data_IF_343276356538
#
_entry.id   IF_343276356538
#
_cell.length_a   1.000
_cell.length_b   1.000
_cell.length_c   1.000
_cell.angle_alpha   90.00
_cell.angle_beta   90.00
_cell.angle_gamma   90.00
#
_symmetry.space_group_name_H-M   'P 1'
#
loop_
_entity.id
_entity.type
_entity.pdbx_description
1 polymer ?
#
# COMPACT_ATOMS: atom_id res chain seq x y z
N UNK A 1 -70.80 -35.72 -62.71
CA UNK A 1 -71.48 -34.67 -62.32
C UNK A 1 -69.75 -33.46 -62.17
N UNK A 2 -70.39 -32.59 -62.97
CA UNK A 2 -69.51 -31.30 -62.86
C UNK A 2 -69.80 -30.12 -62.06
N UNK A 3 -68.99 -30.59 -60.75
CA UNK A 3 -69.31 -29.23 -59.60
C UNK A 3 -69.05 -28.44 -60.09
N UNK A 4 -70.20 -26.97 -60.29
CA UNK A 4 -69.95 -25.80 -60.53
C UNK A 4 -69.69 -24.57 -59.15
N UNK A 5 -67.94 -25.30 -59.04
CA UNK A 5 -67.39 -24.41 -57.45
C UNK A 5 -67.31 -23.37 -58.24
N UNK A 6 -68.66 -21.96 -57.99
CA UNK A 6 -68.32 -20.76 -58.62
C UNK A 6 -67.49 -20.09 -57.01
N UNK A 7 -66.13 -19.31 -57.51
CA UNK A 7 -65.48 -18.82 -56.64
C UNK A 7 -65.88 -17.50 -56.50
N UNK A 8 -66.76 -16.73 -55.92
CA UNK A 8 -66.77 -15.50 -55.61
C UNK A 8 -65.73 -15.12 -54.88
N UNK A 9 -64.93 -14.00 -55.47
CA UNK A 9 -63.86 -13.07 -54.76
C UNK A 9 -64.52 -11.96 -54.51
N UNK A 10 -64.56 -11.29 -53.23
CA UNK A 10 -65.01 -10.58 -53.08
C UNK A 10 -63.50 -9.40 -52.49
N UNK A 11 -62.98 -8.20 -53.39
CA UNK A 11 -61.88 -6.98 -53.09
C UNK A 11 -62.61 -6.14 -52.70
N UNK A 12 -63.22 -6.29 -51.60
CA UNK A 12 -63.95 -5.03 -50.43
C UNK A 12 -62.79 -4.64 -49.02
N UNK A 13 -62.17 -3.69 -48.88
CA UNK A 13 -61.56 -3.23 -47.99
C UNK A 13 -63.31 -3.02 -46.71
N UNK A 14 -63.29 -4.01 -45.71
CA UNK A 14 -64.32 -3.57 -45.03
C UNK A 14 -63.63 -3.59 -43.55
N UNK A 15 -64.08 -2.11 -42.82
CA UNK A 15 -63.58 -1.44 -41.79
C UNK A 15 -64.56 -1.98 -40.70
N UNK A 16 -63.68 -2.67 -39.98
CA UNK A 16 -64.70 -3.25 -38.56
C UNK A 16 -64.94 -2.06 -37.85
N UNK A 17 -65.87 -1.61 -36.96
CA UNK A 17 -66.22 -0.65 -36.01
C UNK A 17 -65.81 -0.81 -34.69
N UNK A 18 -65.85 -2.21 -34.62
CA UNK A 18 -65.13 -2.74 -33.61
C UNK A 18 -63.43 -2.62 -33.50
N UNK A 19 -62.47 -1.36 -32.48
CA UNK A 19 -60.84 -1.59 -32.85
C UNK A 19 -60.40 -2.85 -32.57
N UNK A 20 -60.47 -3.90 -32.21
CA UNK A 20 -60.04 -4.72 -32.12
C UNK A 20 -61.36 -6.28 -31.43
N UNK A 21 -61.55 -7.19 -32.53
CA UNK A 21 -62.15 -8.60 -31.95
C UNK A 21 -61.24 -9.60 -32.13
N UNK A 22 -61.26 -10.38 -31.44
CA UNK A 22 -60.83 -11.90 -31.41
C UNK A 22 -61.40 -12.99 -32.33
N UNK A 23 -62.99 -12.77 -32.52
CA UNK A 23 -64.30 -13.53 -33.35
C UNK A 23 -64.23 -12.70 -34.38
N UNK A 24 -63.78 -12.44 -35.76
CA UNK A 24 -65.05 -11.88 -36.65
C UNK A 24 -66.01 -13.15 -36.94
N UNK A 25 -67.53 -12.40 -36.46
CA UNK A 25 -68.87 -13.25 -36.57
C UNK A 25 -69.06 -12.80 -38.32
N UNK A 26 -69.29 -14.00 -39.25
CA UNK A 26 -70.04 -14.13 -40.57
C UNK A 26 -71.56 -14.92 -40.10
N UNK A 27 -72.51 -14.54 -41.61
CA UNK A 27 -74.07 -15.27 -41.26
C UNK A 27 -73.98 -15.17 -42.34
N UNK A 28 -74.25 -16.45 -42.89
CA UNK A 28 -75.08 -16.20 -44.58
C UNK A 28 -75.99 -16.74 -44.47
N UNK A 29 -76.95 -16.70 -45.51
CA UNK A 29 -78.16 -17.24 -46.08
C UNK A 29 -78.67 -17.87 -46.83
N UNK A 30 -78.77 -19.34 -47.29
CA UNK A 30 -79.33 -19.76 -48.67
C UNK A 30 -80.49 -20.54 -48.10
N UNK A 31 -81.34 -20.10 -49.82
CA UNK A 31 -82.50 -20.67 -49.98
C UNK A 31 -82.61 -21.61 -50.76
N UNK A 32 -83.08 -22.49 -50.54
CA UNK A 32 -83.53 -24.33 -51.55
C UNK A 32 -82.53 -24.44 -52.45
N UNK A 33 -81.14 -25.20 -51.24
CA UNK A 33 -79.90 -25.56 -51.95
C UNK A 33 -79.78 -27.01 -50.63
N UNK A 34 -79.18 -28.35 -51.68
CA UNK A 34 -79.06 -29.88 -51.25
C UNK A 34 -77.59 -29.68 -50.62
N UNK A 35 -76.86 -28.24 -50.23
CA UNK A 35 -75.63 -28.04 -49.45
C UNK A 35 -74.85 -26.87 -49.51
N UNK A 36 -74.08 -26.48 -49.06
CA UNK A 36 -73.35 -25.28 -49.25
C UNK A 36 -71.94 -25.53 -48.26
N UNK A 37 -71.02 -25.60 -48.87
CA UNK A 37 -69.78 -25.35 -47.83
C UNK A 37 -69.45 -23.87 -48.32
N UNK A 38 -69.15 -23.24 -47.03
CA UNK A 38 -68.11 -21.77 -47.12
C UNK A 38 -67.14 -22.02 -46.61
N UNK A 39 -66.02 -21.60 -47.43
CA UNK A 39 -64.38 -21.44 -47.11
C UNK A 39 -64.34 -19.96 -46.52
N UNK A 40 -63.71 -19.10 -45.62
CA UNK A 40 -63.66 -17.84 -45.50
C UNK A 40 -62.19 -17.56 -44.98
N UNK A 41 -61.21 -17.58 -45.75
CA UNK A 41 -60.06 -16.79 -46.30
C UNK A 41 -59.75 -14.77 -45.28
N UNK A 42 -59.51 -14.34 -44.46
CA UNK A 42 -59.51 -13.01 -44.02
C UNK A 42 -58.05 -12.83 -43.93
N UNK A 43 -57.67 -11.72 -44.38
CA UNK A 43 -56.10 -10.76 -44.53
C UNK A 43 -56.14 -10.11 -43.83
N UNK A 44 -55.93 -9.95 -42.44
CA UNK A 44 -56.06 -8.64 -41.35
C UNK A 44 -54.92 -8.00 -41.49
N UNK A 45 -54.80 -6.56 -41.71
CA UNK A 45 -53.62 -5.44 -41.54
C UNK A 45 -54.14 -4.74 -39.83
N UNK A 46 -53.03 -5.14 -39.07
CA UNK A 46 -53.26 -4.46 -37.94
C UNK A 46 -52.79 -2.69 -38.41
N UNK A 47 -54.12 -2.23 -37.88
CA UNK A 47 -53.74 -0.39 -37.76
C UNK A 47 -53.18 0.40 -37.29
N UNK A 48 -52.48 1.44 -37.47
CA UNK A 48 -51.73 2.19 -36.79
C UNK A 48 -51.41 2.78 -35.44
N UNK A 49 -52.44 3.14 -35.24
CA UNK A 49 -53.43 3.40 -33.89
C UNK A 49 -52.97 2.35 -32.66
N UNK A 50 -53.61 0.90 -33.28
CA UNK A 50 -53.22 -0.56 -32.50
C UNK A 50 -51.69 -0.59 -32.15
N UNK A 51 -50.88 -0.69 -33.44
CA UNK A 51 -49.21 -0.79 -32.67
C UNK A 51 -48.98 -0.19 -31.52
N UNK A 52 -49.14 1.34 -32.23
CA UNK A 52 -48.91 2.41 -31.40
C UNK A 52 -49.05 2.64 -29.75
N UNK A 53 -50.42 1.87 -29.31
CA UNK A 53 -51.47 1.38 -27.91
C UNK A 53 -50.25 0.13 -27.87
N UNK A 54 -49.79 -0.58 -28.49
CA UNK A 54 -49.89 -1.68 -28.08
C UNK A 54 -47.77 -1.40 -27.47
N UNK A 55 -47.50 -0.39 -28.80
CA UNK A 55 -45.95 -0.41 -28.71
C UNK A 55 -45.95 0.78 -27.25
N UNK A 56 -46.46 1.67 -26.57
CA UNK A 56 -46.64 2.41 -25.70
C UNK A 56 -46.98 1.61 -24.14
N UNK A 57 -47.60 0.52 -24.48
CA UNK A 57 -48.04 -0.02 -23.47
C UNK A 57 -46.88 -1.47 -23.14
N UNK A 58 -46.00 -1.56 -23.69
CA UNK A 58 -45.16 -2.83 -24.00
C UNK A 58 -43.70 -1.65 -23.32
N UNK A 59 -43.78 -0.66 -23.95
CA UNK A 59 -42.44 0.27 -23.13
C UNK A 59 -42.73 0.77 -21.84
N UNK A 60 -44.01 0.87 -21.30
CA UNK A 60 -44.10 1.41 -20.38
C UNK A 60 -44.06 0.16 -18.86
N UNK A 61 -44.44 -0.84 -19.50
CA UNK A 61 -43.50 -2.32 -18.42
C UNK A 61 -42.28 -2.48 -18.98
N UNK A 62 -41.64 -1.63 -19.77
CA UNK A 62 -40.40 -2.44 -19.77
C UNK A 62 -39.26 -0.89 -19.34
N UNK A 63 -39.85 0.09 -18.92
CA UNK A 63 -39.83 1.43 -17.98
C UNK A 63 -39.76 1.01 -16.95
N UNK A 64 -40.92 0.46 -16.18
CA UNK A 64 -41.30 0.01 -15.11
C UNK A 64 -40.62 -0.95 -14.63
N UNK A 65 -40.05 -1.73 -15.11
CA UNK A 65 -39.19 -3.31 -14.73
C UNK A 65 -38.02 -2.92 -14.93
N UNK A 66 -37.50 -1.61 -15.64
CA UNK A 66 -36.22 -1.05 -15.40
C UNK A 66 -36.21 -0.36 -14.02
N UNK A 67 -36.91 0.46 -14.19
CA UNK A 67 -36.64 1.61 -12.86
C UNK A 67 -37.08 0.97 -11.14
N UNK A 68 -38.04 -0.51 -11.63
CA UNK A 68 -37.98 -1.50 -9.97
C UNK A 68 -36.62 -2.27 -9.98
N UNK A 69 -35.96 -2.74 -10.89
CA UNK A 69 -34.56 -3.17 -10.93
C UNK A 69 -33.61 -2.00 -10.65
N UNK A 70 -33.77 -0.95 -11.00
CA UNK A 70 -32.65 0.50 -10.54
C UNK A 70 -32.93 1.03 -9.15
N UNK A 71 -34.12 0.51 -8.63
CA UNK A 71 -34.27 1.08 -6.97
C UNK A 71 -33.78 -0.52 -6.20
N UNK A 72 -34.07 -1.67 -7.01
CA UNK A 72 -33.37 -2.18 -5.97
C UNK A 72 -32.00 -2.93 -5.82
N UNK A 73 -30.92 -2.21 -7.22
CA UNK A 73 -29.85 -2.12 -7.47
C UNK A 73 -29.10 -0.78 -6.09
N UNK A 74 -30.01 0.06 -6.40
CA UNK A 74 -29.76 1.39 -6.11
C UNK A 74 -29.78 1.34 -4.11
N UNK A 75 -30.71 0.51 -3.68
CA UNK A 75 -30.72 -0.17 -2.17
C UNK A 75 -29.72 -1.24 -1.93
N UNK A 76 -29.38 -2.41 -2.78
CA UNK A 76 -27.81 -2.95 -2.77
C UNK A 76 -26.85 -2.51 -2.74
N UNK A 77 -26.48 -1.04 -3.05
CA UNK A 77 -25.37 -0.42 -2.79
C UNK A 77 -25.53 0.43 -2.08
N UNK A 78 -26.18 1.08 -1.67
CA UNK A 78 -26.30 1.63 -0.26
C UNK A 78 -26.52 1.07 0.88
N UNK A 79 -27.21 -0.45 1.01
CA UNK A 79 -27.32 -0.78 1.60
C UNK A 79 -25.72 -1.57 2.16
N UNK A 80 -24.44 -1.99 0.84
CA UNK A 80 -23.56 -2.44 0.96
C UNK A 80 -22.43 -1.12 1.49
N UNK A 81 -22.79 0.04 1.48
CA UNK A 81 -22.03 1.14 1.44
C UNK A 81 -22.12 1.71 2.80
N UNK A 82 -23.63 1.33 3.20
CA UNK A 82 -23.64 1.42 5.25
C UNK A 82 -23.13 0.40 5.73
N UNK A 83 -22.82 -0.96 5.32
CA UNK A 83 -22.29 -2.09 6.20
C UNK A 83 -20.66 -1.24 5.92
N UNK A 84 -20.05 -1.31 4.61
CA UNK A 84 -18.43 -0.92 4.62
C UNK A 84 -18.46 0.73 5.66
N UNK A 85 -19.20 1.42 5.52
CA UNK A 85 -19.32 2.67 6.78
C UNK A 85 -19.29 2.14 8.55
N UNK A 86 -19.99 1.31 8.44
CA UNK A 86 -19.61 0.81 9.60
C UNK A 86 -18.23 -0.12 10.33
N UNK A 87 -17.97 -0.88 9.34
CA UNK A 87 -16.87 -1.55 9.17
C UNK A 87 -15.12 -1.01 9.14
N UNK A 88 -15.36 0.62 8.21
CA UNK A 88 -14.41 1.35 8.23
C UNK A 88 -14.79 2.66 9.28
N UNK A 89 -15.62 2.59 9.64
CA UNK A 89 -15.55 3.54 11.36
C UNK A 89 -15.11 2.35 12.49
N UNK A 90 -14.86 1.35 12.24
CA UNK A 90 -14.59 0.60 13.41
C UNK A 90 -13.14 0.14 14.10
N UNK A 91 -12.42 0.44 13.00
CA UNK A 91 -11.29 0.25 13.32
C UNK A 91 -9.68 1.13 12.61
N UNK A 92 -9.57 2.01 13.24
CA UNK A 92 -8.23 3.02 12.98
C UNK A 92 -7.35 2.66 12.65
N UNK A 93 -6.59 1.67 12.74
CA UNK A 93 -5.58 1.08 12.37
C UNK A 93 -5.65 0.35 11.47
N UNK A 94 -6.69 0.09 10.35
CA UNK A 94 -7.00 -0.59 9.19
C UNK A 94 -6.54 0.73 8.22
N UNK A 95 -7.34 2.24 8.74
CA UNK A 95 -6.37 3.20 7.81
C UNK A 95 -5.16 3.34 7.57
N UNK A 96 -4.56 3.10 8.71
CA UNK A 96 -2.97 3.39 9.21
C UNK A 96 -2.40 2.05 8.54
N UNK A 97 -2.76 1.08 8.00
CA UNK A 97 -1.63 0.28 7.43
C UNK A 97 -2.49 0.20 6.01
N UNK A 98 -3.44 0.71 5.34
CA UNK A 98 -3.43 1.20 3.95
C UNK A 98 -2.13 2.37 3.72
N UNK A 99 -2.73 3.25 4.44
CA UNK A 99 -1.39 4.31 4.29
C UNK A 99 0.04 3.38 4.60
N UNK A 100 0.31 3.10 4.97
CA UNK A 100 1.31 2.23 5.01
C UNK A 100 1.88 1.24 3.94
N UNK A 101 1.05 0.75 3.32
CA UNK A 101 1.32 0.07 1.87
C UNK A 101 1.04 0.92 0.78
N UNK A 102 0.73 1.92 0.78
CA UNK A 102 0.42 2.47 -0.35
C UNK A 102 2.02 3.72 -0.30
N UNK A 103 2.15 3.88 0.53
CA UNK A 103 3.19 4.81 0.92
C UNK A 103 4.57 3.76 0.24
N UNK A 104 4.93 2.86 0.44
CA UNK A 104 5.50 1.43 1.06
C UNK A 104 5.78 0.99 -0.60
N UNK A 105 4.72 0.87 -1.72
CA UNK A 105 4.26 0.64 -2.75
C UNK A 105 4.91 1.69 -3.58
N UNK A 106 4.42 2.81 -3.42
CA UNK A 106 5.12 4.20 -4.44
C UNK A 106 6.97 4.03 -3.74
N UNK A 107 7.33 4.25 -2.72
CA UNK A 107 8.71 4.15 -2.74
C UNK A 107 9.33 3.32 -3.05
N UNK A 108 8.92 1.67 -3.12
CA UNK A 108 9.37 0.79 -3.91
C UNK A 108 9.44 1.01 -5.55
N UNK A 109 8.44 1.49 -6.04
CA UNK A 109 8.06 1.75 -7.43
C UNK A 109 9.38 3.09 -7.66
N UNK A 110 9.44 3.66 -7.04
CA UNK A 110 10.24 4.78 -6.77
C UNK A 110 11.70 4.30 -7.20
N UNK A 111 12.00 3.67 -6.26
CA UNK A 111 13.55 3.17 -6.21
C UNK A 111 13.86 2.39 -6.96
N UNK A 112 12.71 1.56 -7.85
CA UNK A 112 13.18 0.17 -8.46
C UNK A 112 12.80 1.06 -10.17
N UNK A 113 11.68 2.00 -10.64
CA UNK A 113 11.48 2.91 -11.76
C UNK A 113 12.88 3.27 -12.35
N UNK A 114 13.42 1.85 -12.95
CA UNK A 114 14.09 2.71 -13.93
C UNK A 114 13.32 3.10 -15.02
N UNK A 115 13.44 4.22 -16.16
CA UNK A 115 13.21 4.88 -17.24
C UNK A 115 12.62 4.55 -18.22
N UNK A 116 13.14 3.43 -18.33
CA UNK A 116 12.96 2.42 -19.86
C UNK A 116 11.52 0.86 -18.90
N UNK A 117 11.87 0.22 -18.44
CA UNK A 117 11.39 -0.79 -17.75
C UNK A 117 10.32 -0.97 -16.93
N UNK A 118 8.59 -1.18 -17.00
CA UNK A 118 8.31 -1.73 -15.85
C UNK A 118 9.14 -2.79 -14.75
N UNK A 119 9.41 -2.10 -13.53
CA UNK A 119 9.88 -3.54 -12.87
C UNK A 119 9.09 -3.90 -12.23
N UNK A 120 7.87 -3.42 -11.89
CA UNK A 120 7.03 -4.33 -10.81
C UNK A 120 6.31 -5.16 -11.71
N UNK A 121 5.31 -5.95 -11.48
CA UNK A 121 4.43 -7.15 -11.56
C UNK A 121 5.20 -7.64 -12.79
N UNK A 122 5.72 -8.39 -13.19
CA UNK A 122 6.26 -8.68 -14.50
C UNK A 122 5.50 -10.39 -14.17
N UNK A 123 5.37 -10.77 -15.48
CA UNK A 123 4.80 -12.46 -15.95
C UNK A 123 6.07 -13.17 -16.04
N UNK A 124 5.74 -13.96 -14.43
CA UNK A 124 6.78 -14.89 -14.57
C UNK A 124 6.92 -16.50 -14.97
N UNK A 125 5.76 -16.42 -15.77
CA UNK A 125 5.05 -17.61 -16.75
C UNK A 125 4.54 -17.50 -17.71
N UNK A 126 5.30 -18.74 -18.64
CA UNK A 126 4.24 -18.92 -20.07
C UNK A 126 3.75 -19.89 -19.85
N UNK A 127 2.51 -19.86 -21.08
CA UNK A 127 1.65 -21.09 -21.41
C UNK A 127 0.46 -20.58 -21.03
N UNK A 128 -0.84 -21.07 -21.47
CA UNK A 128 -2.31 -20.83 -21.56
C UNK A 128 -2.87 -22.09 -20.94
N UNK A 129 -2.15 -22.68 -20.89
CA UNK A 129 -2.69 -24.72 -21.24
C UNK A 129 -1.87 -25.14 -20.10
N UNK A 130 -2.11 -26.28 -19.49
CA UNK A 130 -1.19 -26.97 -18.50
C UNK A 130 0.16 -28.04 -18.90
N UNK A 131 -0.05 -28.32 -19.92
CA UNK A 131 0.91 -29.16 -20.51
C UNK A 131 1.96 -28.33 -21.26
N UNK A 132 1.58 -26.79 -21.73
CA UNK A 132 2.86 -25.71 -22.20
C UNK A 132 3.28 -24.83 -20.88
N UNK A 133 2.61 -24.84 -19.50
CA UNK A 133 2.62 -24.42 -18.31
C UNK A 133 4.79 -24.25 -18.19
N UNK A 134 5.07 -22.98 -18.46
CA UNK A 134 6.70 -22.99 -18.10
C UNK A 134 6.53 -21.55 -17.22
N UNK A 135 7.81 -21.98 -16.11
CA UNK A 135 8.05 -21.10 -15.22
C UNK A 135 9.43 -20.17 -16.16
N UNK A 136 9.97 -18.99 -16.11
CA UNK A 136 10.70 -18.65 -16.22
C UNK A 136 12.02 -18.44 -15.16
N UNK A 137 12.78 -19.29 -15.00
CA UNK A 137 13.02 -20.04 -13.20
C UNK A 137 14.24 -18.62 -13.24
N UNK A 138 15.14 -17.91 -14.31
CA UNK A 138 16.16 -16.79 -14.30
C UNK A 138 15.64 -15.41 -13.91
N UNK A 139 14.36 -15.14 -14.91
CA UNK A 139 13.84 -13.76 -14.50
C UNK A 139 12.89 -13.93 -13.30
N UNK A 140 12.59 -15.21 -12.76
CA UNK A 140 12.11 -15.21 -11.26
C UNK A 140 13.01 -14.81 -10.47
N UNK A 141 13.61 -15.91 -10.42
CA UNK A 141 14.84 -15.55 -9.22
C UNK A 141 15.77 -14.19 -8.82
N UNK A 142 16.05 -13.33 -9.95
CA UNK A 142 16.29 -12.35 -9.69
C UNK A 142 15.10 -11.25 -9.42
N UNK A 143 14.09 -11.48 -9.99
CA UNK A 143 12.77 -10.87 -9.29
C UNK A 143 12.29 -10.95 -8.02
N UNK A 144 12.87 -12.18 -7.68
CA UNK A 144 12.34 -12.52 -6.37
C UNK A 144 13.78 -12.05 -5.96
N UNK A 145 14.78 -12.06 -5.86
CA UNK A 145 15.81 -11.04 -4.72
C UNK A 145 16.12 -9.84 -4.71
N UNK A 146 15.08 -9.02 -6.17
CA UNK A 146 14.78 -7.51 -5.96
C UNK A 146 13.71 -7.72 -5.01
N UNK A 147 13.32 -8.04 -4.96
CA UNK A 147 11.57 -8.11 -3.85
C UNK A 147 12.37 -8.55 -2.42
N UNK A 148 12.67 -9.84 -2.61
CA UNK A 148 13.28 -9.63 -0.97
C UNK A 148 14.24 -8.77 -0.54
N UNK A 149 15.14 -8.03 -1.16
CA UNK A 149 16.29 -6.68 -1.32
C UNK A 149 15.07 -5.48 -1.11
N UNK A 150 14.23 -5.64 -1.06
CA UNK A 150 13.51 -4.11 -1.35
C UNK A 150 12.54 -4.22 -0.05
N UNK A 151 11.90 -5.22 0.18
CA UNK A 151 11.24 -6.14 1.40
C UNK A 151 12.25 -5.87 2.80
N UNK A 152 13.54 -6.30 2.59
CA UNK A 152 14.10 -6.90 3.68
C UNK A 152 15.20 -5.07 4.34
N UNK A 153 15.52 -4.58 3.55
CA UNK A 153 16.72 -3.62 3.54
C UNK A 153 16.12 -2.25 4.11
N UNK A 154 14.66 -2.39 4.21
CA UNK A 154 14.23 -1.21 4.59
C UNK A 154 13.64 -1.31 5.90
N UNK A 155 12.63 -0.52 6.87
CA UNK A 155 12.44 -0.75 8.26
C UNK A 155 11.26 -0.18 7.34
N UNK A 156 10.02 -0.70 6.76
CA UNK A 156 8.74 -0.09 6.46
C UNK A 156 7.53 -0.18 7.50
N UNK A 157 8.08 -0.32 8.74
CA UNK A 157 7.29 -0.92 10.28
C UNK A 157 7.31 0.93 10.23
N UNK A 158 8.90 1.55 10.18
CA UNK A 158 9.27 2.79 10.79
C UNK A 158 9.33 3.95 9.61
N UNK A 159 8.03 4.16 9.21
CA UNK A 159 7.89 5.24 8.10
C UNK A 159 7.99 6.40 8.81
N UNK A 160 8.61 7.90 8.40
CA UNK A 160 8.12 9.20 8.83
C UNK A 160 7.21 9.68 7.33
N UNK A 161 6.30 10.32 7.26
CA UNK A 161 5.87 10.65 6.37
C UNK A 161 4.97 12.02 6.45
N UNK A 162 5.00 13.02 5.21
CA UNK A 162 4.43 13.91 5.38
C UNK A 162 3.45 14.74 3.93
N UNK A 163 2.16 14.40 4.19
CA UNK A 163 1.41 14.80 2.85
C UNK A 163 1.18 16.40 2.61
N UNK A 164 1.35 16.16 1.54
CA UNK A 164 1.58 17.56 0.12
C UNK A 164 0.11 17.44 -0.14
N UNK A 165 -1.02 18.72 -0.17
CA UNK A 165 -2.28 18.80 -0.58
C UNK A 165 -2.68 18.72 -2.15
N UNK A 166 -3.68 18.22 -2.13
CA UNK A 166 -4.34 17.85 -3.57
C UNK A 166 -3.74 18.77 -5.07
N UNK A 167 -3.22 20.16 -4.68
CA UNK A 167 -3.07 20.79 -5.87
C UNK A 167 -1.33 20.42 -6.27
N UNK A 168 -0.73 19.83 -5.37
CA UNK A 168 0.36 18.93 -5.94
C UNK A 168 0.16 17.96 -7.11
N UNK A 169 -0.85 17.36 -6.56
CA UNK A 169 -1.27 16.05 -7.55
C UNK A 169 -1.84 16.72 -9.28
N UNK A 170 -2.52 16.04 -10.01
CA UNK A 170 -2.86 15.88 -11.55
C UNK A 170 -4.23 17.23 -11.39
N UNK A 171 -4.37 17.90 -12.20
CA UNK A 171 -5.36 19.03 -12.23
C UNK A 171 -6.66 18.00 -12.77
N UNK A 172 -6.59 17.56 -12.89
CA UNK A 172 -8.09 16.44 -13.76
C UNK A 172 -8.36 15.70 -11.88
N UNK A 173 -7.65 15.55 -11.25
CA UNK A 173 -8.50 14.78 -9.94
C UNK A 173 -8.64 16.26 -8.60
N UNK A 174 -8.44 16.98 -8.79
CA UNK A 174 -8.55 18.12 -7.75
C UNK A 174 -9.99 17.96 -7.19
N UNK A 175 -10.66 18.08 -8.37
CA UNK A 175 -12.19 17.97 -7.59
C UNK A 175 -12.31 16.90 -7.00
N UNK A 176 -12.10 15.60 -7.33
CA UNK A 176 -12.32 14.39 -6.35
C UNK A 176 -11.62 14.18 -4.97
N UNK A 177 -10.31 14.82 -5.35
CA UNK A 177 -9.08 14.83 -3.42
C UNK A 177 -10.17 15.73 -3.09
N UNK A 178 -9.69 16.94 -3.25
CA UNK A 178 -10.84 18.05 -2.35
C UNK A 178 -12.18 17.13 -1.82
N UNK A 179 -13.03 16.69 -2.44
CA UNK A 179 -14.10 15.91 -2.26
C UNK A 179 -14.38 14.99 -1.29
N UNK A 180 -13.08 15.07 -1.05
CA UNK A 180 -12.82 13.56 -0.38
C UNK A 180 -13.13 13.37 1.36
N UNK A 181 -13.78 13.00 1.74
CA UNK A 181 -13.88 13.04 3.05
C UNK A 181 -13.65 11.30 4.05
N UNK A 182 -13.47 11.33 5.10
CA UNK A 182 -13.22 10.37 5.95
C UNK A 182 -13.37 10.88 7.40
N UNK A 183 -13.83 9.90 7.73
CA UNK A 183 -13.95 10.06 9.57
C UNK A 183 -12.40 10.19 10.23
N UNK A 184 -11.39 9.44 9.87
CA UNK A 184 -9.91 9.86 10.21
C UNK A 184 -9.63 10.80 9.95
N UNK A 185 -8.91 11.98 10.77
CA UNK A 185 -8.44 13.18 9.63
C UNK A 185 -7.23 13.00 8.82
N UNK A 186 -6.26 12.24 9.59
CA UNK A 186 -5.12 11.95 8.99
C UNK A 186 -5.14 10.92 7.33
N UNK A 187 -6.31 9.88 8.10
CA UNK A 187 -6.39 9.46 6.48
C UNK A 187 -7.31 10.31 5.44
N UNK A 188 -8.02 11.18 5.99
CA UNK A 188 -8.63 11.88 4.98
C UNK A 188 -7.44 13.07 4.41
N UNK A 189 -6.78 13.56 4.63
CA UNK A 189 -5.48 14.29 4.73
C UNK A 189 -4.37 13.19 3.74
N UNK A 190 -4.46 11.65 3.76
CA UNK A 190 -4.11 10.99 2.76
C UNK A 190 -4.52 11.08 1.57
N UNK A 191 -6.25 11.05 1.66
CA UNK A 191 -6.99 11.13 0.40
C UNK A 191 -6.97 12.77 -0.35
N UNK A 192 -6.64 13.94 0.34
CA UNK A 192 -6.78 14.77 0.06
C UNK A 192 -5.45 15.23 -0.66
N UNK A 193 -4.26 14.21 -0.65
CA UNK A 193 -3.09 14.46 -0.92
C UNK A 193 -2.70 14.34 -2.46
N UNK A 194 -2.06 15.13 -2.48
CA UNK A 194 -1.59 14.91 -4.43
C UNK A 194 -0.34 14.72 -4.69
N UNK A 195 0.63 14.74 -3.05
CA UNK A 195 2.10 14.24 -3.40
C UNK A 195 2.12 14.03 -1.75
N UNK A 196 3.52 12.75 -1.32
CA UNK A 196 3.51 12.74 -0.37
C UNK A 196 5.30 12.71 -0.22
N UNK A 197 5.80 13.20 0.85
CA UNK A 197 7.34 13.28 1.37
C UNK A 197 7.64 11.74 2.37
N UNK A 198 8.32 11.13 2.07
CA UNK A 198 7.98 9.73 2.90
C UNK A 198 9.97 9.78 3.56
N UNK A 199 10.21 9.06 4.59
CA UNK A 199 12.00 8.95 5.11
C UNK A 199 11.65 7.80 5.57
N UNK A 200 12.25 6.53 4.46
CA UNK A 200 12.54 5.46 4.99
C UNK A 200 13.94 4.87 5.93
N UNK A 201 13.89 4.41 6.73
CA UNK A 201 14.96 4.31 7.52
C UNK A 201 15.69 2.71 6.68
N UNK A 202 17.28 2.64 6.54
CA UNK A 202 17.68 1.44 6.01
C UNK A 202 18.23 0.20 7.38
N UNK A 203 17.53 -0.72 7.65
CA UNK A 203 18.16 -1.50 8.65
C UNK A 203 19.72 -1.49 8.42
N UNK A 204 19.86 -1.57 9.93
CA UNK A 204 21.27 -1.78 9.89
C UNK A 204 21.89 -3.29 9.38
N UNK A 205 22.57 -3.16 8.84
CA UNK A 205 23.68 -4.22 8.00
C UNK A 205 23.50 -3.88 6.99
N UNK A 206 22.10 -2.77 6.47
CA UNK A 206 22.05 -3.11 4.53
C UNK A 206 22.35 -1.77 4.15
N UNK A 207 23.21 -1.19 5.29
CA UNK A 207 23.50 0.10 4.28
C UNK A 207 24.51 0.31 2.82
N UNK A 208 25.66 -0.43 2.85
CA UNK A 208 26.24 -0.35 1.93
C UNK A 208 25.65 -1.35 0.86
N UNK A 209 24.55 -2.07 1.24
CA UNK A 209 24.19 -2.74 -0.07
C UNK A 209 23.34 -1.76 -1.16
N UNK A 210 22.52 -0.91 -0.01
CA UNK A 210 21.45 0.15 -0.23
C UNK A 210 21.86 1.03 -0.66
N UNK A 211 23.25 1.55 -0.54
CA UNK A 211 24.11 2.47 -0.83
C UNK A 211 24.77 2.05 -2.66
N UNK A 212 25.36 0.61 -2.70
CA UNK A 212 25.54 -0.27 -3.81
C UNK A 212 24.38 0.08 -5.27
N UNK A 213 23.35 -0.20 -4.48
CA UNK A 213 21.89 -0.14 -5.16
C UNK A 213 21.54 1.49 -5.87
N UNK A 214 21.96 2.11 -5.06
CA UNK A 214 21.00 3.50 -5.46
C UNK A 214 22.27 3.94 -6.41
N UNK A 215 23.78 3.47 -6.10
CA UNK A 215 24.33 4.10 -7.35
C UNK A 215 24.77 3.26 -8.96
N UNK A 216 24.67 1.95 -8.52
CA UNK A 216 24.73 1.08 -9.83
C UNK A 216 23.03 0.50 -10.16
N UNK A 217 22.07 0.65 -9.71
CA UNK A 217 21.28 0.04 -9.88
C UNK A 217 20.97 -1.42 -9.72
N UNK A 218 21.89 -1.91 -9.20
CA UNK A 218 21.91 -3.44 -9.05
C UNK A 218 22.44 -3.64 -7.73
N UNK A 219 21.44 -5.25 -7.45
CA UNK A 219 21.62 -5.39 -5.93
C UNK A 219 22.96 -6.14 -5.55
N UNK A 220 23.17 -5.99 -4.70
CA UNK A 220 24.69 -7.07 -3.48
C UNK A 220 24.32 -8.32 -3.60
N UNK A 221 24.62 -9.22 -4.05
CA UNK A 221 24.46 -10.79 -3.49
C UNK A 221 25.39 -11.25 -3.19
N UNK A 222 26.25 -10.09 -1.91
CA UNK A 222 27.19 -10.49 -1.10
C UNK A 222 28.75 -10.63 -1.64
N UNK A 223 29.63 -10.78 -0.53
CA UNK A 223 31.22 -10.74 -0.93
C UNK A 223 31.99 -10.00 -0.61
N UNK A 224 33.27 -8.76 -1.12
CA UNK A 224 34.01 -7.83 -0.44
C UNK A 224 32.94 -6.57 -1.04
N UNK A 225 32.40 -5.56 -0.37
CA UNK A 225 32.22 -4.57 -1.10
C UNK A 225 32.79 -3.46 -1.53
N UNK A 226 32.93 -3.68 -3.37
CA UNK A 226 33.84 -3.21 -3.60
C UNK A 226 33.55 -1.66 -3.64
N UNK A 227 34.98 -1.12 -3.30
CA UNK A 227 35.08 0.53 -2.71
C UNK A 227 35.23 1.00 -4.16
N UNK A 228 33.82 1.60 -4.32
CA UNK A 228 33.19 2.55 -5.54
C UNK A 228 34.14 3.63 -5.39
N UNK A 229 35.46 3.79 -6.12
CA UNK A 229 36.11 4.84 -6.57
C UNK A 229 35.76 6.51 -7.72
N UNK A 230 35.15 7.14 -7.06
CA UNK A 230 35.53 8.27 -7.91
C UNK A 230 36.12 8.98 -7.45
N UNK A 231 37.35 9.61 -7.56
CA UNK A 231 38.18 10.41 -7.09
C UNK A 231 36.96 12.16 -6.40
N UNK A 232 36.25 12.07 -6.64
CA UNK A 232 35.72 13.27 -6.56
C UNK A 232 33.77 12.89 -5.20
N UNK A 233 34.04 11.70 -5.01
CA UNK A 233 33.11 11.08 -4.19
C UNK A 233 33.64 10.37 -2.76
N UNK A 234 33.80 10.97 -2.01
CA UNK A 234 34.53 10.52 -0.74
C UNK A 234 33.12 10.42 0.15
N UNK A 235 32.55 9.10 0.22
CA UNK A 235 31.63 8.55 0.89
C UNK A 235 30.66 9.05 2.02
N UNK A 236 30.11 9.93 2.49
CA UNK A 236 29.55 9.98 3.60
C UNK A 236 29.88 8.92 5.00
N UNK A 237 29.95 7.89 4.79
CA UNK A 237 30.36 6.91 5.86
C UNK A 237 31.96 6.80 5.85
N UNK A 238 32.82 7.04 4.68
CA UNK A 238 33.91 7.55 5.28
C UNK A 238 34.47 8.86 5.97
N UNK A 239 33.50 10.24 5.23
CA UNK A 239 33.93 11.23 6.10
C UNK A 239 33.17 11.13 7.31
N UNK A 240 32.02 10.09 7.98
CA UNK A 240 32.03 9.83 9.40
C UNK A 240 33.24 8.97 10.16
N UNK A 241 33.98 8.00 9.50
CA UNK A 241 35.00 7.46 10.29
C UNK A 241 36.23 8.02 9.52
N UNK A 242 36.63 8.95 8.88
CA UNK A 242 37.27 10.02 9.67
C UNK A 242 36.91 10.43 10.65
N UNK A 243 38.11 10.69 11.47
CA UNK A 243 38.20 11.58 12.82
C UNK A 243 37.74 12.73 12.55
N UNK A 244 36.51 14.08 12.70
CA UNK A 244 36.41 15.09 12.93
C UNK A 244 37.62 16.10 13.53
N UNK A 245 38.80 16.20 12.86
CA UNK A 245 39.65 17.32 13.13
C UNK A 245 40.99 16.91 12.94
N UNK A 246 42.06 17.69 12.76
CA UNK A 246 43.49 17.34 12.64
C UNK A 246 43.47 17.45 13.74
N UNK A 247 44.37 16.66 15.04
CA UNK A 247 44.64 17.06 16.37
C UNK A 247 45.92 18.49 16.34
N UNK A 248 44.72 19.54 16.89
CA UNK A 248 45.92 20.35 17.11
C UNK A 248 46.25 20.68 18.65
N UNK A 249 47.69 20.36 18.79
CA UNK A 249 48.28 20.59 20.11
C UNK A 249 48.48 19.19 20.64
N UNK A 250 48.70 19.25 22.03
CA UNK A 250 49.10 18.38 22.85
C UNK A 250 47.50 17.56 23.60
N UNK A 251 47.49 16.46 24.01
CA UNK A 251 46.13 15.94 24.39
C UNK A 251 46.53 17.27 25.80
N UNK A 252 45.10 17.29 26.46
CA UNK A 252 44.74 17.52 27.77
C UNK A 252 43.89 16.78 28.21
N UNK A 253 43.73 16.17 29.86
CA UNK A 253 43.26 15.13 30.43
C UNK A 253 41.47 16.00 31.07
N UNK A 254 40.07 15.35 30.65
CA UNK A 254 39.15 15.61 31.35
C UNK A 254 38.53 15.47 31.98
N UNK A 255 38.61 15.70 33.39
CA UNK A 255 37.35 14.34 34.13
C UNK A 255 36.04 15.21 34.25
N UNK A 256 35.20 13.76 33.81
CA UNK A 256 33.94 14.50 34.06
C UNK A 256 33.21 13.83 34.46
N UNK A 257 32.02 14.46 35.85
CA UNK A 257 31.56 13.71 36.91
C UNK A 257 30.65 12.80 36.98
N UNK A 258 31.14 11.26 36.61
CA UNK A 258 30.24 10.62 36.56
C UNK A 258 29.09 10.16 37.70
N UNK A 259 27.99 9.73 37.49
CA UNK A 259 27.07 9.32 38.99
C UNK A 259 27.65 8.04 40.09
N UNK A 260 28.27 7.29 38.99
CA UNK A 260 28.88 5.91 39.14
C UNK A 260 30.04 6.14 40.96
N UNK A 261 29.19 5.26 41.80
CA UNK A 261 29.55 5.16 43.22
C UNK A 261 30.43 3.92 43.34
N UNK A 262 31.93 4.45 43.51
CA UNK A 262 32.82 3.45 43.43
C UNK A 262 32.92 2.43 44.88
N UNK A 263 32.37 1.57 44.31
CA UNK A 263 32.41 -0.20 45.15
C UNK A 263 34.37 -0.09 45.38
N UNK A 264 34.51 -0.10 46.76
CA UNK A 264 35.96 -0.62 47.29
C UNK A 264 36.38 -2.04 46.99
N UNK A 265 37.44 -2.22 46.32
CA UNK A 265 38.05 -3.27 46.05
C UNK A 265 37.93 -4.10 47.47
N UNK A 266 37.89 -5.69 46.97
CA UNK A 266 37.21 -6.64 48.39
C UNK A 266 35.85 -6.22 49.08
N UNK A 267 35.15 -5.36 48.79
CA UNK A 267 33.85 -5.23 50.13
C UNK A 267 32.85 -6.58 49.07
N UNK A 268 32.48 -6.96 48.06
CA UNK A 268 32.13 -7.90 47.93
C UNK A 268 32.46 -9.13 46.70
N UNK A 269 33.75 -9.53 46.87
CA UNK A 269 33.85 -10.82 46.50
C UNK A 269 34.51 -10.54 44.86
N UNK A 270 34.85 -9.76 44.58
CA UNK A 270 35.78 -8.98 43.41
C UNK A 270 37.17 -8.86 44.27
N UNK A 271 37.97 -9.55 43.31
CA UNK A 271 39.59 -9.38 43.02
C UNK A 271 40.04 -8.41 41.85
N UNK A 272 40.32 -7.17 42.13
CA UNK A 272 40.44 -6.46 40.82
C UNK A 272 42.13 -5.89 41.46
N UNK A 273 42.77 -6.70 40.48
CA UNK A 273 44.18 -5.86 40.35
C UNK A 273 44.39 -4.49 40.11
N UNK A 274 43.66 -3.95 40.01
CA UNK A 274 43.79 -2.25 39.98
C UNK A 274 42.26 -1.56 39.98
N UNK A 275 42.65 -1.28 41.33
CA UNK A 275 40.80 -0.62 41.67
C UNK A 275 40.49 0.93 41.35
N UNK A 276 41.59 1.51 40.38
CA UNK A 276 41.35 2.99 39.96
C UNK A 276 41.64 2.73 38.73
N UNK A 277 40.96 3.67 37.67
CA UNK A 277 41.15 3.55 36.63
C UNK A 277 42.39 4.12 36.32
N UNK A 278 43.13 3.52 35.08
CA UNK A 278 44.36 4.02 34.33
C UNK A 278 44.51 4.18 32.88
N UNK A 279 45.39 5.55 32.18
CA UNK A 279 45.63 5.60 31.48
C UNK A 279 46.59 4.56 30.80
N UNK A 280 46.65 3.71 29.81
CA UNK A 280 48.16 3.28 29.06
C UNK A 280 48.09 4.50 28.25
N UNK A 281 47.96 5.80 27.82
CA UNK A 281 48.89 6.61 26.93
C UNK A 281 50.15 7.56 27.39
N UNK A 282 50.57 7.50 26.49
CA UNK A 282 52.10 7.84 26.57
C UNK A 282 51.94 9.45 27.35
N UNK A 283 52.52 10.13 28.45
CA UNK A 283 52.79 11.09 29.22
C UNK A 283 52.75 12.66 28.45
N UNK A 284 54.06 12.37 27.50
CA UNK A 284 54.93 13.22 26.97
C UNK A 284 54.24 13.67 25.59
N UNK A 285 52.78 13.04 25.25
CA UNK A 285 51.95 13.57 24.09
C UNK A 285 51.10 14.06 24.71
N UNK A 286 50.73 14.76 26.28
CA UNK A 286 49.93 15.71 26.91
C UNK A 286 50.82 17.19 26.95
N UNK A 287 49.46 17.47 27.51
CA UNK A 287 50.10 19.26 27.65
C UNK A 287 50.73 19.24 29.11
N UNK A 288 50.10 18.31 29.72
CA UNK A 288 50.38 18.28 31.25
C UNK A 288 50.52 16.89 31.76
N UNK A 289 52.28 16.01 31.75
CA UNK A 289 52.38 14.81 32.07
C UNK A 289 52.10 14.62 32.71
N UNK A 290 51.99 15.26 34.11
CA UNK A 290 51.91 15.20 35.42
C UNK A 290 50.98 14.44 35.68
N UNK A 291 49.58 15.16 34.64
CA UNK A 291 48.02 14.72 35.34
C UNK A 291 47.82 13.09 34.65
N UNK A 292 48.88 12.66 33.55
CA UNK A 292 48.24 11.20 33.28
C UNK A 292 49.00 10.72 34.33
N UNK A 293 47.93 9.78 34.79
CA UNK A 293 47.50 8.58 35.73
C UNK A 293 48.07 7.59 34.87
N UNK A 294 49.02 7.19 35.16
CA UNK A 294 49.95 5.90 34.74
C UNK A 294 49.50 4.20 35.75
N UNK A 295 50.17 4.49 36.67
CA UNK A 295 50.19 4.05 37.52
C UNK A 295 49.05 4.33 38.69
N UNK A 296 48.79 3.20 39.33
CA UNK A 296 47.31 3.57 40.36
C UNK A 296 47.79 3.88 41.91
N UNK A 297 47.54 5.24 41.90
CA UNK A 297 47.87 5.66 43.51
C UNK A 297 47.05 4.99 44.70
N UNK A 298 46.36 3.89 44.04
CA UNK A 298 45.63 2.74 45.28
C UNK A 298 46.66 1.76 45.68
N UNK A 299 47.53 2.04 47.11
CA UNK A 299 48.14 0.69 47.58
C UNK A 299 47.41 0.16 48.29
N UNK A 300 46.96 -1.59 48.04
CA UNK A 300 46.52 -1.70 49.26
C UNK A 300 47.12 -2.15 50.31
N UNK A 301 47.17 -1.50 51.25
CA UNK A 301 47.34 -1.92 52.98
C UNK A 301 47.05 -2.87 53.53
N UNK A 302 47.43 -4.18 53.05
CA UNK A 302 46.97 -5.26 53.94
C UNK A 302 47.09 -5.23 55.39
N UNK A 303 47.85 -4.47 56.12
CA UNK A 303 47.85 -3.90 57.19
C UNK A 303 47.69 -2.72 58.21
N UNK A 304 46.66 -1.87 57.30
CA UNK A 304 45.53 -1.12 58.70
C UNK A 304 44.86 -1.89 59.70
N UNK A 305 45.58 -2.14 60.43
CA UNK A 305 45.06 -2.09 61.95
C UNK A 305 44.63 -0.60 62.45
N UNK A 306 43.02 -0.62 62.30
CA UNK A 306 42.40 0.59 63.02
C UNK A 306 42.84 0.59 64.53
N UNK A 307 43.62 1.81 64.65
CA UNK A 307 44.18 1.66 66.45
C UNK A 307 43.23 2.45 66.95
N UNK A 308 42.40 2.17 67.82
CA UNK A 308 41.22 2.82 68.50
C UNK A 308 42.15 3.96 69.21
N UNK A 309 41.64 5.26 68.95
CA UNK A 309 42.24 6.39 69.91
C UNK A 309 42.01 6.09 71.59
N UNK A 310 42.39 6.09 72.23
CA UNK A 310 42.64 6.22 73.68
C UNK A 310 42.22 7.04 74.27
N UNK A 311 41.85 8.18 73.47
CA UNK A 311 40.51 9.27 74.04
C UNK A 311 39.46 8.79 74.48
N UNK A 312 39.06 9.22 75.66
CA UNK A 312 37.78 9.15 75.76
C UNK A 312 37.08 10.42 74.90
N UNK A 313 35.69 9.93 74.71
CA UNK A 313 34.54 10.62 74.15
C UNK A 313 34.19 11.52 74.78
N UNK A 314 34.43 12.66 74.65
CA UNK A 314 33.84 14.17 74.73
C UNK A 314 32.88 14.46 74.02
N UNK A 315 31.50 13.41 74.41
CA UNK A 315 30.12 13.96 73.63
C UNK A 315 29.73 13.60 74.75
N UNK A 316 29.23 14.87 75.29
CA UNK A 316 28.19 14.84 76.24
C UNK A 316 26.69 15.33 75.25
#
# INVERSE_FOLDING_TARGET
MAEHNAHISIDQEFFFRKKYTKNVGFAFESGDTAGVTINISLDCVLTKEAKDEWLQKTFNQIIRAYEDAMVEYNQKVANEDAKAGGIKGTNPLFYRQIEQEVLKHNCIAYLVDDRSQKSLGRHMYEGDDVKNFQIKREELDQYASLAKFMEQAFEWEIISYNYYPYYWGSRNDWGTMYQSENIDPLFRSFLRSGMARVVVTVRPGFEDAVQYYMVTGKIWNGGEVPVIGDPLYVSIVDELKEPQGEKYGKAWITRVPTTLTILQAKTVGLEVEDALPRTIEIPEEFEVPADVVTESDFQLKDNLKLEGSDKPSTLK
#
